data_IF_352534636580
#
_entry.id   IF_352534636580
#
_cell.length_a   1.000
_cell.length_b   1.000
_cell.length_c   1.000
_cell.angle_alpha   90.00
_cell.angle_beta   90.00
_cell.angle_gamma   90.00
#
_symmetry.space_group_name_H-M   'P 1'
#
loop_
_entity.id
_entity.type
_entity.pdbx_description
1 polymer ?
#
# COMPACT_ATOMS: atom_id res chain seq x y z
N UNK A 1 -25.81 11.93 19.57
CA UNK A 1 -25.79 10.87 20.04
C UNK A 1 -25.27 10.08 19.17
N UNK A 2 -23.95 9.13 19.33
CA UNK A 2 -23.72 7.89 18.38
C UNK A 2 -24.57 6.60 18.57
N UNK A 3 -24.18 7.08 16.64
CA UNK A 3 -25.24 5.84 15.95
C UNK A 3 -24.63 4.36 16.66
N UNK A 4 -25.44 3.28 16.32
CA UNK A 4 -25.29 2.11 16.95
C UNK A 4 -23.97 1.63 15.54
N UNK A 5 -23.20 0.83 16.02
CA UNK A 5 -22.49 0.30 15.21
C UNK A 5 -22.66 -0.85 14.09
N UNK A 6 -24.07 -1.39 14.57
CA UNK A 6 -24.92 -2.16 13.63
C UNK A 6 -25.20 -1.38 12.28
N UNK A 7 -26.34 0.02 12.69
CA UNK A 7 -27.06 0.60 11.70
C UNK A 7 -25.87 1.27 10.77
N UNK A 8 -24.23 1.41 10.93
CA UNK A 8 -23.29 1.62 10.29
C UNK A 8 -22.99 0.59 9.59
N UNK A 9 -23.17 -0.57 9.44
CA UNK A 9 -22.97 -1.52 8.48
C UNK A 9 -23.52 -1.60 7.91
N UNK A 10 -25.06 -1.78 8.72
CA UNK A 10 -26.24 -2.06 7.79
C UNK A 10 -26.37 -1.13 6.46
N UNK A 11 -25.63 0.11 7.00
CA UNK A 11 -26.06 1.41 5.77
C UNK A 11 -24.76 0.95 4.72
N UNK A 12 -23.54 0.86 4.97
CA UNK A 12 -22.53 0.64 4.58
C UNK A 12 -22.60 -0.56 3.27
N UNK A 13 -23.56 -1.51 3.62
CA UNK A 13 -23.83 -3.33 2.80
C UNK A 13 -25.06 -2.45 1.98
N UNK A 14 -25.28 -1.39 2.28
CA UNK A 14 -26.26 -0.83 1.66
C UNK A 14 -25.96 -0.18 0.07
N UNK A 15 -24.66 0.40 -0.05
CA UNK A 15 -24.00 1.51 -0.74
C UNK A 15 -24.31 1.16 -1.98
N UNK A 16 -24.30 1.54 -3.17
CA UNK A 16 -24.12 0.90 -4.85
C UNK A 16 -22.87 0.97 -4.90
N UNK A 17 -22.43 0.13 -5.96
CA UNK A 17 -20.81 0.13 -6.30
C UNK A 17 -20.02 1.19 -6.40
N UNK A 18 -20.71 2.26 -6.78
CA UNK A 18 -19.85 3.88 -6.85
C UNK A 18 -19.70 3.96 -5.00
N UNK A 19 -20.42 4.28 -4.57
CA UNK A 19 -20.56 4.73 -2.91
C UNK A 19 -19.73 3.54 -2.26
N UNK A 20 -19.56 2.43 -2.59
CA UNK A 20 -19.14 1.09 -2.23
C UNK A 20 -17.70 1.47 -2.56
N UNK A 21 -16.92 1.43 -3.22
CA UNK A 21 -15.34 2.37 -3.79
C UNK A 21 -15.68 3.03 -3.33
N UNK A 22 -16.16 4.47 -3.13
CA UNK A 22 -15.29 5.21 -2.53
C UNK A 22 -15.36 5.27 -0.50
N UNK A 23 -16.13 4.40 -0.08
CA UNK A 23 -16.56 4.15 0.98
C UNK A 23 -14.60 3.13 1.34
N UNK A 24 -14.48 2.65 0.18
CA UNK A 24 -13.57 1.86 0.57
C UNK A 24 -12.02 2.35 0.28
N UNK A 25 -12.01 3.69 -0.68
CA UNK A 25 -10.80 4.66 -0.85
C UNK A 25 -10.64 5.10 0.43
N UNK A 26 -11.71 5.45 1.06
CA UNK A 26 -11.47 6.39 2.40
C UNK A 26 -11.26 5.67 3.33
N UNK A 27 -11.48 4.20 3.71
CA UNK A 27 -11.43 3.52 4.70
C UNK A 27 -9.96 3.35 4.16
N UNK A 28 -9.25 2.49 3.36
CA UNK A 28 -7.91 2.41 3.15
C UNK A 28 -7.07 3.78 3.17
N UNK A 29 -7.21 4.90 3.07
CA UNK A 29 -6.64 6.13 3.21
C UNK A 29 -6.88 6.55 4.88
N UNK A 30 -7.34 5.87 5.54
CA UNK A 30 -7.70 5.91 7.09
C UNK A 30 -6.80 5.41 8.01
N UNK A 31 -6.00 6.08 8.66
CA UNK A 31 -4.92 4.91 9.15
C UNK A 31 -5.37 4.08 10.53
N UNK A 32 -6.84 3.87 10.83
CA UNK A 32 -7.25 3.04 11.47
C UNK A 32 -7.15 1.80 11.03
N UNK A 33 -6.37 1.15 10.20
CA UNK A 33 -6.01 -0.38 10.22
C UNK A 33 -4.64 -0.08 9.84
N UNK A 34 -3.99 -0.66 10.52
CA UNK A 34 -2.46 -1.04 10.30
C UNK A 34 -2.08 -1.97 9.51
N UNK A 35 -1.75 -1.41 8.18
CA UNK A 35 -0.45 -2.17 7.16
C UNK A 35 0.37 -2.02 7.53
N UNK A 36 1.07 -1.55 8.58
CA UNK A 36 1.92 -2.03 9.64
C UNK A 36 1.89 -2.97 10.66
N UNK A 37 2.08 -3.97 10.76
CA UNK A 37 1.70 -4.84 11.88
C UNK A 37 3.25 -4.16 12.34
N UNK A 38 3.58 -4.11 13.65
CA UNK A 38 4.59 -4.47 14.45
C UNK A 38 5.75 -5.61 13.93
N UNK A 39 5.36 -6.35 13.54
CA UNK A 39 5.80 -7.64 12.68
C UNK A 39 6.13 -7.24 11.74
N UNK A 40 5.69 -6.71 10.65
CA UNK A 40 5.75 -6.75 9.28
C UNK A 40 6.93 -5.31 9.23
N UNK A 41 7.15 -3.97 10.11
CA UNK A 41 7.84 -3.38 10.43
C UNK A 41 8.98 -4.14 10.61
N UNK A 42 9.60 -4.99 11.40
CA UNK A 42 10.79 -5.48 11.88
C UNK A 42 11.28 -6.07 10.79
N UNK A 43 9.96 -7.16 10.21
CA UNK A 43 10.98 -7.93 8.66
C UNK A 43 11.40 -6.26 7.50
N UNK A 44 10.32 -5.31 7.29
CA UNK A 44 10.82 -4.59 6.80
C UNK A 44 12.20 -3.48 6.52
N UNK A 45 12.33 -3.51 8.09
CA UNK A 45 13.60 -3.33 8.92
C UNK A 45 14.42 -3.89 8.38
N UNK A 46 14.72 -5.46 8.60
CA UNK A 46 15.82 -6.40 8.63
C UNK A 46 16.20 -6.26 6.81
N UNK A 47 14.86 -6.40 6.26
CA UNK A 47 14.65 -6.59 4.77
C UNK A 47 15.62 -5.22 3.97
N UNK A 48 15.36 -4.47 4.44
CA UNK A 48 15.97 -2.97 4.11
C UNK A 48 17.63 -2.63 4.48
N UNK A 49 18.35 -3.36 6.13
CA UNK A 49 19.48 -3.67 6.21
C UNK A 49 20.35 -4.81 5.43
N UNK A 50 19.48 -5.55 4.66
CA UNK A 50 20.23 -6.88 4.07
C UNK A 50 20.25 -6.05 2.46
N UNK A 51 19.50 -5.55 2.43
CA UNK A 51 19.62 -4.76 0.64
C UNK A 51 20.49 -3.99 0.85
N UNK A 52 21.13 -3.20 1.83
CA UNK A 52 21.80 -2.26 1.91
C UNK A 52 23.27 -2.71 1.47
N UNK A 53 23.58 -3.67 2.48
CA UNK A 53 24.78 -4.66 2.94
C UNK A 53 25.28 -5.10 1.39
N UNK A 54 23.82 -5.60 0.71
CA UNK A 54 24.45 -6.06 -0.89
C UNK A 54 24.67 -5.63 -1.93
N UNK A 55 23.87 -3.93 -1.62
CA UNK A 55 24.55 -3.04 -2.01
C UNK A 55 26.16 -2.90 -2.12
N UNK A 56 26.40 -2.32 -1.00
CA UNK A 56 27.24 -2.35 0.09
C UNK A 56 28.58 -2.92 -0.97
N UNK A 57 28.48 -4.62 -0.74
CA UNK A 57 29.27 -5.53 -1.09
C UNK A 57 29.32 -5.78 -2.53
N UNK A 58 28.55 -4.98 -3.11
CA UNK A 58 28.64 -5.31 -4.93
C UNK A 58 27.61 -6.84 -5.13
N UNK A 59 26.96 -7.32 -4.35
CA UNK A 59 26.23 -8.73 -4.21
C UNK A 59 25.25 -8.36 -5.42
N UNK A 60 24.79 -6.87 -5.94
CA UNK A 60 23.66 -6.71 -6.19
C UNK A 60 23.54 -5.60 -7.18
N UNK A 61 23.52 -5.37 -8.55
CA UNK A 61 24.11 -4.08 -9.36
C UNK A 61 22.47 -3.35 -9.47
N UNK A 62 22.70 -1.73 -9.21
CA UNK A 62 21.33 -1.37 -9.07
C UNK A 62 21.21 -0.65 -10.60
N UNK A 63 20.05 -0.43 -10.59
CA UNK A 63 19.51 -0.30 -12.35
C UNK A 63 19.12 1.38 -12.04
N UNK A 64 19.66 2.41 -12.76
CA UNK A 64 19.22 3.74 -12.90
C UNK A 64 18.18 4.25 -13.17
N UNK A 65 17.74 5.42 -12.08
CA UNK A 65 16.19 5.38 -11.23
C UNK A 65 15.81 6.08 -13.12
N UNK A 66 16.44 6.73 -13.99
CA UNK A 66 15.93 6.80 -15.61
C UNK A 66 15.20 6.07 -16.50
N UNK A 67 16.42 4.27 -16.14
CA UNK A 67 15.93 3.35 -16.78
C UNK A 67 13.88 2.91 -16.01
N UNK A 68 14.85 2.52 -14.84
CA UNK A 68 12.93 2.36 -14.42
C UNK A 68 11.91 2.89 -14.25
N UNK A 69 12.33 4.31 -14.41
CA UNK A 69 11.00 5.46 -14.86
C UNK A 69 10.72 5.47 -16.40
N UNK A 70 11.56 5.04 -17.12
CA UNK A 70 11.28 5.03 -18.57
C UNK A 70 10.23 3.96 -18.52
N UNK A 71 10.31 2.52 -18.03
CA UNK A 71 9.90 1.21 -18.54
C UNK A 71 8.31 1.49 -17.47
N UNK A 72 8.77 1.92 -16.25
CA UNK A 72 7.42 2.22 -15.70
C UNK A 72 6.46 3.02 -16.82
N UNK A 73 6.95 3.98 -17.22
CA UNK A 73 5.44 4.66 -17.90
C UNK A 73 5.98 4.56 -19.28
N UNK A 74 6.71 3.38 -20.08
CA UNK A 74 6.24 2.51 -20.95
C UNK A 74 5.32 1.21 -20.75
N UNK A 75 4.95 0.80 -19.69
CA UNK A 75 4.15 -0.21 -19.36
C UNK A 75 2.64 0.36 -18.99
N UNK A 76 2.44 1.73 -18.26
CA UNK A 76 1.45 2.47 -17.51
C UNK A 76 1.03 2.55 -19.08
N UNK A 77 1.39 3.29 -20.23
CA UNK A 77 1.10 3.66 -21.30
C UNK A 77 0.19 2.62 -22.69
N UNK A 78 0.38 1.51 -21.46
CA UNK A 78 -0.06 0.30 -22.55
C UNK A 78 -1.62 -0.87 -21.93
N UNK A 79 -1.53 0.19 -21.05
CA UNK A 79 -3.02 -0.65 -20.05
C UNK A 79 -3.97 0.37 -20.83
#
# INVERSE_FOLDING_TARGET
MARKAEDVYRDALALDEEEHQRLLKMLNATPYGGFATSELEQYWAGESERRMDELERGDVKPIPLEEVLREARARLSRS
#
